data_IF_948801541330
#
_entry.id   IF_948801541330
#
_cell.length_a   1.000
_cell.length_b   1.000
_cell.length_c   1.000
_cell.angle_alpha   90.00
_cell.angle_beta   90.00
_cell.angle_gamma   90.00
#
_symmetry.space_group_name_H-M   'P 1'
#
loop_
_entity.id
_entity.type
_entity.pdbx_description
1 polymer ?
#
# COMPACT_ATOMS: atom_id res chain seq x y z
N UNK A 1 31.56 46.59 -16.77
CA UNK A 1 30.06 45.33 -15.86
C UNK A 1 30.60 43.65 -16.33
N UNK A 2 30.64 43.85 -14.97
CA UNK A 2 30.71 42.57 -15.10
C UNK A 2 29.74 41.63 -14.61
N UNK A 3 29.25 40.75 -15.32
CA UNK A 3 28.11 39.40 -14.82
C UNK A 3 28.63 38.58 -13.89
N UNK A 4 28.41 39.18 -12.92
CA UNK A 4 28.51 38.31 -11.61
C UNK A 4 27.52 37.17 -11.86
N UNK A 5 27.91 35.58 -12.57
CA UNK A 5 27.41 34.73 -12.78
C UNK A 5 27.49 33.78 -11.63
N UNK A 6 26.52 34.31 -10.75
CA UNK A 6 26.33 33.77 -9.50
C UNK A 6 25.84 32.02 -9.96
N UNK A 7 26.90 31.22 -10.11
CA UNK A 7 26.69 29.91 -10.34
C UNK A 7 25.84 29.40 -9.18
N UNK A 8 24.04 28.62 -9.24
CA UNK A 8 23.45 28.07 -8.53
C UNK A 8 24.29 26.92 -7.77
N UNK A 9 23.85 27.45 -6.36
CA UNK A 9 24.53 26.39 -5.62
C UNK A 9 23.89 25.09 -5.75
N UNK A 10 24.93 24.07 -6.34
CA UNK A 10 24.67 22.44 -6.19
C UNK A 10 23.19 22.33 -4.96
N UNK A 11 22.10 22.15 -5.24
CA UNK A 11 21.28 22.03 -4.44
C UNK A 11 21.45 20.31 -3.64
N UNK A 12 21.93 20.24 -2.22
CA UNK A 12 22.14 19.00 -1.47
C UNK A 12 20.91 18.08 -1.96
N UNK A 13 21.82 16.87 -2.78
CA UNK A 13 21.18 15.67 -3.30
C UNK A 13 20.51 14.75 -2.26
N UNK A 14 19.33 14.57 -2.05
CA UNK A 14 18.85 13.44 -0.90
C UNK A 14 19.68 11.71 -1.20
N UNK A 15 20.52 11.39 -0.60
CA UNK A 15 21.09 10.14 -0.79
C UNK A 15 20.14 9.31 -1.83
N UNK A 16 20.45 9.12 -2.83
CA UNK A 16 19.37 7.88 -3.84
C UNK A 16 18.46 8.65 -5.00
N UNK A 17 19.03 10.60 -5.24
CA UNK A 17 18.50 10.89 -6.12
C UNK A 17 19.54 11.54 -6.89
N UNK A 18 19.02 11.30 -7.97
CA UNK A 18 20.37 12.50 -8.97
C UNK A 18 19.29 12.94 -10.23
N UNK A 19 19.80 13.91 -11.27
CA UNK A 19 19.37 14.47 -12.03
C UNK A 19 19.36 13.43 -13.11
N UNK A 20 18.67 13.71 -14.01
CA UNK A 20 18.70 12.75 -15.38
C UNK A 20 19.54 13.08 -15.92
N UNK A 21 20.08 11.85 -16.95
CA UNK A 21 21.28 11.78 -18.04
C UNK A 21 20.47 12.20 -19.05
N UNK A 22 21.29 12.58 -20.30
CA UNK A 22 20.43 12.58 -21.37
C UNK A 22 19.88 11.64 -22.30
N UNK A 23 20.59 10.60 -22.24
CA UNK A 23 19.83 9.22 -22.38
C UNK A 23 18.58 9.04 -21.83
N UNK A 24 18.31 9.39 -20.75
CA UNK A 24 16.60 8.81 -19.95
C UNK A 24 16.57 9.77 -20.04
N UNK A 25 16.53 11.68 -20.45
CA UNK A 25 15.91 12.58 -20.83
C UNK A 25 14.89 12.07 -21.84
N UNK A 26 16.13 11.52 -22.82
CA UNK A 26 15.70 10.89 -24.40
C UNK A 26 15.04 10.08 -24.03
N UNK A 27 14.37 9.12 -23.29
CA UNK A 27 13.89 7.91 -23.19
C UNK A 27 12.15 8.46 -22.46
N UNK A 28 12.21 9.39 -21.53
CA UNK A 28 11.08 10.02 -21.67
C UNK A 28 10.53 11.18 -22.28
N UNK A 29 11.27 11.50 -23.14
CA UNK A 29 10.86 12.37 -24.51
C UNK A 29 10.24 11.27 -25.44
N UNK A 30 10.60 9.94 -25.84
CA UNK A 30 10.08 8.86 -26.26
C UNK A 30 8.38 8.50 -26.03
N UNK A 31 8.71 8.46 -24.31
CA UNK A 31 7.31 7.95 -24.00
C UNK A 31 6.08 9.21 -23.92
N UNK A 32 6.47 10.78 -24.11
CA UNK A 32 5.58 11.57 -24.57
C UNK A 32 5.44 11.21 -25.62
N UNK A 33 5.95 11.04 -26.86
CA UNK A 33 5.64 11.29 -27.95
C UNK A 33 4.99 10.20 -28.27
N UNK A 34 5.08 8.88 -27.44
CA UNK A 34 4.08 7.65 -27.41
C UNK A 34 2.86 8.39 -27.38
N UNK A 35 2.56 8.58 -26.32
CA UNK A 35 1.34 9.39 -25.68
C UNK A 35 0.43 10.58 -26.70
N UNK A 36 1.02 11.33 -27.37
CA UNK A 36 0.85 12.54 -28.27
C UNK A 36 0.67 11.54 -29.84
N UNK A 37 0.90 10.76 -29.98
CA UNK A 37 0.24 10.17 -31.71
C UNK A 37 -1.53 9.72 -31.16
N UNK A 38 -1.76 9.51 -29.73
CA UNK A 38 -3.67 9.20 -29.28
C UNK A 38 -3.79 10.50 -29.79
N UNK A 39 -4.09 11.65 -30.09
CA UNK A 39 -4.40 13.00 -30.27
C UNK A 39 -4.93 13.54 -28.86
N UNK A 40 -4.76 12.97 -27.66
CA UNK A 40 -4.88 13.12 -26.43
C UNK A 40 -4.40 14.60 -26.17
N UNK A 41 -4.98 16.09 -25.91
CA UNK A 41 -4.20 17.20 -25.30
C UNK A 41 -3.43 16.30 -23.89
N UNK A 42 -2.30 16.12 -23.78
CA UNK A 42 -1.64 16.11 -22.69
C UNK A 42 -1.04 16.67 -22.02
N UNK A 43 -1.47 18.07 -21.82
CA UNK A 43 -1.37 19.43 -21.00
C UNK A 43 -3.04 19.40 -20.24
N UNK A 44 -4.08 18.87 -20.78
CA UNK A 44 -5.16 18.96 -20.14
C UNK A 44 -5.29 17.49 -19.07
N UNK A 45 -5.75 17.73 -17.82
CA UNK A 45 -6.16 16.98 -17.00
C UNK A 45 -7.08 15.81 -17.06
N UNK A 46 -7.96 16.68 -17.28
CA UNK A 46 -9.23 15.31 -17.75
C UNK A 46 -9.09 14.95 -18.75
N UNK A 47 -8.33 15.06 -19.69
CA UNK A 47 -8.25 14.13 -21.24
C UNK A 47 -7.08 13.26 -20.86
N UNK A 48 -6.27 13.72 -19.72
CA UNK A 48 -5.41 12.52 -19.85
C UNK A 48 -5.82 11.61 -18.77
N UNK A 49 -6.99 12.28 -17.63
CA UNK A 49 -7.86 11.17 -16.74
C UNK A 49 -8.20 10.55 -17.65
N UNK A 50 -9.27 10.90 -18.73
CA UNK A 50 -10.18 9.79 -19.52
C UNK A 50 -9.01 8.79 -20.08
N UNK A 51 -7.77 9.43 -20.84
CA UNK A 51 -6.80 8.16 -21.65
C UNK A 51 -6.89 7.41 -20.55
N UNK A 52 -6.43 7.77 -19.49
CA UNK A 52 -5.93 6.54 -18.55
C UNK A 52 -6.90 5.52 -18.31
N UNK A 53 -8.20 5.97 -18.14
CA UNK A 53 -9.22 5.49 -17.90
C UNK A 53 -9.50 4.46 -18.82
N UNK A 54 -9.55 5.47 -19.90
CA UNK A 54 -10.21 4.42 -21.82
C UNK A 54 -9.01 2.63 -21.70
N UNK A 55 -7.82 3.64 -21.80
CA UNK A 55 -6.57 2.69 -22.26
C UNK A 55 -6.54 0.93 -20.82
N UNK A 56 -6.85 1.36 -19.71
CA UNK A 56 -7.09 0.61 -18.49
C UNK A 56 -8.15 -0.44 -19.03
N UNK A 57 -9.11 0.29 -19.04
CA UNK A 57 -10.71 -0.04 -19.39
C UNK A 57 -11.11 -1.02 -21.03
N UNK A 58 -9.86 -0.73 -21.54
CA UNK A 58 -9.81 -1.58 -23.15
C UNK A 58 -8.85 -2.98 -23.11
N UNK A 59 -7.70 -2.60 -21.70
CA UNK A 59 -6.90 -3.46 -21.12
C UNK A 59 -7.90 -4.72 -20.33
N UNK A 60 -8.37 -4.37 -19.46
CA UNK A 60 -8.99 -4.89 -18.38
C UNK A 60 -10.04 -6.14 -18.68
N UNK A 61 -10.70 -5.43 -20.44
CA UNK A 61 -11.55 -6.41 -20.84
C UNK A 61 -11.33 -7.30 -22.02
N UNK A 62 -9.85 -7.42 -21.87
CA UNK A 62 -9.39 -8.52 -22.78
C UNK A 62 -8.57 -9.23 -21.86
N UNK A 63 -9.23 -10.75 -21.34
CA UNK A 63 -9.02 -11.37 -20.50
C UNK A 63 -7.59 -12.59 -21.03
N UNK A 64 -6.61 -12.29 -19.86
CA UNK A 64 -5.68 -12.61 -20.05
C UNK A 64 -4.35 -11.99 -21.24
N UNK A 65 -4.91 -10.53 -21.60
CA UNK A 65 -3.83 -9.36 -22.11
C UNK A 65 -2.66 -9.33 -20.95
N UNK A 66 -1.26 -9.53 -21.41
CA UNK A 66 -0.31 -8.83 -20.68
C UNK A 66 -0.57 -7.56 -19.99
N UNK A 67 0.24 -7.12 -19.01
CA UNK A 67 -0.02 -5.66 -18.87
C UNK A 67 0.81 -4.92 -19.61
N UNK A 68 0.62 -3.71 -20.86
CA UNK A 68 1.01 -3.33 -21.83
C UNK A 68 2.43 -2.05 -20.73
N UNK A 69 3.24 -2.95 -20.54
CA UNK A 69 4.40 -1.97 -19.59
C UNK A 69 4.76 -0.31 -20.35
N UNK A 70 4.88 -0.46 -21.48
CA UNK A 70 5.43 0.81 -22.10
C UNK A 70 4.54 1.87 -22.39
N UNK A 71 3.21 1.37 -22.23
CA UNK A 71 1.91 2.12 -22.34
C UNK A 71 1.70 2.93 -21.01
N UNK A 72 1.66 1.57 -20.00
CA UNK A 72 1.74 1.79 -18.50
C UNK A 72 3.16 3.32 -18.04
N UNK A 73 4.15 2.85 -18.29
CA UNK A 73 5.06 4.10 -18.16
C UNK A 73 4.94 5.17 -19.16
N UNK A 74 4.51 5.18 -20.23
CA UNK A 74 4.07 6.48 -21.20
C UNK A 74 2.92 7.40 -20.67
N UNK A 75 2.05 6.70 -19.85
CA UNK A 75 1.17 7.49 -19.11
C UNK A 75 1.38 8.11 -17.63
N UNK A 76 2.53 7.44 -17.04
CA UNK A 76 2.97 7.69 -15.65
C UNK A 76 3.84 8.99 -15.96
N UNK A 77 4.56 9.07 -17.03
CA UNK A 77 5.20 10.23 -17.28
C UNK A 77 4.54 11.65 -18.04
N UNK A 78 3.54 11.10 -18.70
CA UNK A 78 2.36 12.48 -18.60
C UNK A 78 1.61 12.88 -17.71
N UNK A 79 1.13 11.95 -16.79
CA UNK A 79 0.78 12.08 -15.45
C UNK A 79 1.45 13.08 -14.86
N UNK A 80 3.43 12.62 -14.43
CA UNK A 80 3.97 13.27 -13.65
C UNK A 80 4.54 14.76 -14.74
N UNK A 81 4.20 14.59 -15.66
CA UNK A 81 4.50 16.07 -16.73
C UNK A 81 3.61 17.42 -16.10
N UNK A 82 2.19 16.84 -15.70
CA UNK A 82 1.20 17.57 -15.28
C UNK A 82 1.22 17.82 -14.00
N UNK A 83 1.51 17.15 -12.52
CA UNK A 83 2.35 17.53 -11.90
C UNK A 83 3.64 18.21 -11.49
N UNK A 84 4.49 17.90 -12.60
CA UNK A 84 5.60 19.33 -12.65
C UNK A 84 4.97 20.42 -13.18
N UNK A 85 4.07 20.64 -14.14
CA UNK A 85 2.99 21.37 -14.88
C UNK A 85 2.18 22.07 -13.62
N UNK A 86 1.80 21.99 -12.64
CA UNK A 86 1.32 22.38 -11.40
C UNK A 86 1.78 22.33 -10.25
N UNK A 87 2.90 22.30 -10.34
CA UNK A 87 4.08 22.31 -8.73
C UNK A 87 5.36 23.08 -8.91
N UNK A 88 5.30 24.84 -9.33
CA UNK A 88 6.68 25.37 -9.07
C UNK A 88 7.57 25.06 -8.79
N UNK A 89 8.81 24.82 -9.89
CA UNK A 89 9.67 24.74 -10.02
C UNK A 89 10.65 22.92 -9.34
N UNK A 90 9.45 22.17 -9.46
CA UNK A 90 9.49 20.43 -9.59
C UNK A 90 9.65 20.44 -10.43
N UNK A 91 10.92 19.05 -10.75
CA UNK A 91 11.26 18.73 -11.79
C UNK A 91 11.83 17.26 -10.94
N UNK A 92 11.71 16.64 -12.84
CA UNK A 92 12.53 15.44 -13.15
C UNK A 92 13.51 14.92 -12.34
N UNK A 93 13.82 13.87 -11.56
CA UNK A 93 15.19 13.61 -11.39
C UNK A 93 14.92 11.80 -11.55
N UNK A 94 16.33 10.96 -11.13
CA UNK A 94 15.75 9.60 -10.82
C UNK A 94 16.18 9.29 -9.74
N UNK A 95 15.71 8.49 -9.14
CA UNK A 95 15.40 7.66 -7.83
C UNK A 95 16.05 6.82 -8.11
N UNK A 96 17.32 6.17 -7.88
CA UNK A 96 18.40 5.14 -7.70
C UNK A 96 18.46 4.48 -6.44
N UNK A 97 17.99 4.51 -5.16
CA UNK A 97 17.55 4.27 -4.08
C UNK A 97 16.46 3.40 -4.06
N UNK A 98 16.61 1.99 -4.74
CA UNK A 98 15.60 1.08 -5.10
C UNK A 98 16.16 -0.26 -6.08
N UNK A 99 15.30 -1.44 -6.05
CA UNK A 99 16.02 -2.17 -6.53
C UNK A 99 15.96 -2.15 -8.04
N UNK A 100 15.22 -1.27 -8.70
CA UNK A 100 15.30 -0.82 -9.92
C UNK A 100 15.35 0.63 -9.77
N UNK A 101 16.05 1.37 -10.79
CA UNK A 101 16.25 3.07 -10.75
C UNK A 101 14.97 3.34 -11.68
N UNK A 102 14.07 4.44 -11.10
CA UNK A 102 12.78 4.69 -11.26
C UNK A 102 12.75 6.56 -11.21
N UNK A 103 12.39 7.02 -12.57
CA UNK A 103 11.95 8.38 -13.01
C UNK A 103 10.69 8.87 -11.28
N UNK A 104 11.42 10.29 -10.71
CA UNK A 104 10.41 10.73 -10.10
C UNK A 104 10.11 11.67 -10.19
N UNK A 105 9.20 12.30 -9.91
CA UNK A 105 9.19 13.94 -9.73
C UNK A 105 9.42 14.75 -8.05
N UNK A 106 10.32 15.68 -7.95
CA UNK A 106 10.60 16.13 -6.47
C UNK A 106 10.14 17.72 -6.46
N UNK A 107 9.89 17.88 -5.22
CA UNK A 107 10.12 19.48 -4.68
C UNK A 107 11.67 20.18 -5.37
N UNK A 108 11.13 21.36 -5.71
CA UNK A 108 12.26 22.01 -6.06
C UNK A 108 13.77 22.17 -4.59
N UNK A 109 13.56 22.09 -3.60
CA UNK A 109 14.46 21.60 -2.94
C UNK A 109 14.55 20.16 -2.34
N UNK A 110 13.93 19.06 -2.73
CA UNK A 110 13.76 17.85 -3.48
C UNK A 110 13.61 17.18 -2.16
N UNK A 111 12.92 17.49 -0.98
CA UNK A 111 13.07 17.41 0.18
C UNK A 111 11.22 16.30 -0.20
N UNK A 112 10.48 16.43 -0.76
CA UNK A 112 9.30 15.62 -1.53
C UNK A 112 9.63 15.03 -2.65
N UNK A 113 9.26 14.01 -2.88
CA UNK A 113 8.86 13.52 -4.12
C UNK A 113 8.14 12.45 -4.58
N UNK A 114 7.09 12.49 -5.78
CA UNK A 114 5.93 11.15 -6.05
C UNK A 114 6.65 10.86 -7.01
N UNK A 115 5.86 9.71 -7.46
CA UNK A 115 6.26 8.15 -8.21
C UNK A 115 5.44 8.22 -8.99
N UNK A 116 5.28 8.96 -10.21
CA UNK A 116 4.04 8.95 -11.52
C UNK A 116 3.67 7.24 -12.06
N UNK A 117 5.03 7.00 -12.06
CA UNK A 117 5.05 5.80 -12.75
C UNK A 117 5.17 4.09 -11.81
N UNK A 118 5.66 4.41 -10.45
CA UNK A 118 4.94 3.34 -9.75
C UNK A 118 3.64 3.73 -9.17
N UNK A 119 2.88 4.76 -8.98
CA UNK A 119 1.89 5.21 -8.72
C UNK A 119 0.70 4.71 -9.54
N UNK A 120 0.73 4.50 -10.89
CA UNK A 120 -0.20 4.47 -12.27
C UNK A 120 -0.07 3.03 -12.40
N UNK A 121 1.59 2.33 -12.36
CA UNK A 121 1.65 0.92 -12.19
C UNK A 121 0.80 0.16 -10.97
N UNK A 122 0.99 0.69 -9.78
CA UNK A 122 0.14 0.43 -8.72
C UNK A 122 -1.65 0.20 -8.71
N UNK A 123 -2.38 2.06 -9.49
CA UNK A 123 -3.41 1.56 -9.76
C UNK A 123 -3.87 0.65 -10.97
N UNK A 124 -2.78 0.66 -11.71
CA UNK A 124 -3.35 -0.60 -13.19
C UNK A 124 -3.74 -1.87 -12.47
N UNK A 125 -3.00 -2.43 -11.29
CA UNK A 125 -3.07 -3.67 -10.44
C UNK A 125 -4.49 -4.20 -9.68
N UNK A 126 -4.72 -2.81 -9.47
CA UNK A 126 -6.18 -2.52 -8.47
C UNK A 126 -7.00 -2.05 -9.47
N UNK A 127 -6.79 -1.56 -10.52
CA UNK A 127 -7.98 -0.77 -11.21
C UNK A 127 -8.05 0.69 -11.15
N UNK A 128 -8.30 1.08 -12.03
CA UNK A 128 -7.83 2.83 -12.33
C UNK A 128 -9.68 3.65 -12.66
N UNK A 129 -9.86 3.94 -11.51
CA UNK A 129 -11.30 4.89 -11.52
C UNK A 129 -11.31 6.18 -12.81
N UNK A 130 -12.32 6.80 -13.28
CA UNK A 130 -11.87 7.47 -14.33
C UNK A 130 -12.00 9.35 -13.76
N UNK A 131 -11.53 8.66 -12.04
CA UNK A 131 -11.37 10.50 -11.19
C UNK A 131 -9.82 10.58 -10.72
N UNK A 132 -9.48 9.10 -10.88
CA UNK A 132 -8.11 9.16 -10.14
C UNK A 132 -6.88 9.87 -10.91
N UNK A 133 -6.86 9.99 -11.86
CA UNK A 133 -5.21 10.50 -11.95
C UNK A 133 -5.89 12.15 -11.69
N UNK A 134 -6.95 13.09 -12.25
CA UNK A 134 -7.13 14.14 -11.55
C UNK A 134 -7.30 14.08 -9.63
N UNK A 135 -7.40 13.31 -9.40
CA UNK A 135 -7.30 13.91 -7.72
C UNK A 135 -5.53 13.22 -7.53
N UNK A 136 -4.94 12.24 -8.47
CA UNK A 136 -3.39 11.74 -7.81
C UNK A 136 -2.88 13.10 -8.09
N UNK A 137 -2.96 14.05 -9.32
CA UNK A 137 -2.10 15.21 -9.91
C UNK A 137 -2.28 16.11 -8.90
N UNK A 138 -3.41 16.49 -8.49
CA UNK A 138 -3.68 17.17 -7.62
C UNK A 138 -3.27 17.56 -6.33
N UNK A 139 -3.51 15.99 -5.64
CA UNK A 139 -3.46 16.32 -4.41
C UNK A 139 -1.37 15.47 -4.28
N UNK A 140 -0.62 15.24 -5.85
CA UNK A 140 0.53 15.19 -6.07
C UNK A 140 1.19 16.57 -5.88
N UNK A 141 0.65 17.67 -7.11
CA UNK A 141 1.14 18.70 -6.87
C UNK A 141 0.80 19.64 -5.36
N UNK A 142 0.31 19.46 -4.62
CA UNK A 142 -0.31 20.10 -3.36
C UNK A 142 1.15 19.60 -2.33
N UNK A 143 1.68 18.27 -2.34
CA UNK A 143 2.50 18.07 -1.64
C UNK A 143 4.04 18.48 -1.94
N UNK A 144 3.88 18.22 -3.34
CA UNK A 144 5.20 19.14 -3.68
C UNK A 144 5.21 20.77 -3.36
N UNK A 145 4.34 21.33 -3.07
CA UNK A 145 4.12 22.52 -2.92
C UNK A 145 4.55 22.91 -1.61
N UNK A 146 4.11 22.03 -0.63
CA UNK A 146 4.30 22.41 1.05
C UNK A 146 5.68 22.43 1.47
N UNK A 147 6.53 21.42 0.63
CA UNK A 147 8.01 21.36 0.82
C UNK A 147 8.94 22.61 0.56
N UNK A 148 8.16 23.51 -0.75
CA UNK A 148 9.35 25.01 -0.94
C UNK A 148 8.84 25.90 -0.09
N UNK A 149 7.47 26.06 0.79
CA UNK A 149 7.80 27.05 1.88
C UNK A 149 8.96 27.60 2.52
N UNK A 150 9.52 28.48 2.73
CA UNK A 150 10.73 28.88 3.11
C UNK A 150 10.24 28.49 4.90
N UNK A 151 10.84 27.18 5.44
CA UNK A 151 10.73 27.14 6.71
C UNK A 151 11.49 29.14 7.54
N UNK A 152 9.83 29.94 6.75
CA UNK A 152 9.70 31.44 8.24
C UNK A 152 10.90 30.64 9.23
N UNK A 153 12.10 31.05 9.63
CA UNK A 153 12.69 31.31 10.68
C UNK A 153 11.67 31.06 11.87
N UNK A 154 11.76 29.97 12.72
CA UNK A 154 10.39 30.15 13.70
C UNK A 154 11.17 31.22 15.04
N UNK A 155 10.73 31.84 14.39
CA UNK A 155 10.70 33.65 15.64
C UNK A 155 10.25 33.38 16.49
N UNK A 156 11.05 33.05 17.60
CA UNK A 156 10.55 32.08 19.22
C UNK A 156 9.07 32.74 19.30
N UNK A 157 8.21 31.28 19.57
CA UNK A 157 7.11 31.37 19.75
C UNK A 157 6.54 31.86 20.88
N UNK A 158 6.11 32.67 21.28
CA UNK A 158 5.68 32.61 22.77
C UNK A 158 5.32 32.03 23.64
N UNK A 159 6.08 31.25 24.38
CA UNK A 159 5.77 30.14 25.65
C UNK A 159 4.41 30.42 25.95
N UNK A 160 3.82 29.80 25.13
CA UNK A 160 2.37 29.19 26.00
C UNK A 160 2.74 28.17 27.51
N UNK A 161 2.25 28.89 28.55
CA UNK A 161 2.51 27.76 29.39
C UNK A 161 1.03 26.67 29.54
N UNK A 162 2.00 25.58 28.77
CA UNK A 162 1.53 23.78 28.97
C UNK A 162 0.63 23.96 30.46
N UNK A 163 -0.84 24.19 30.77
CA UNK A 163 -0.78 23.98 32.21
C UNK A 163 -0.51 21.81 32.64
N UNK A 164 0.04 22.15 33.77
CA UNK A 164 0.58 20.96 34.05
C UNK A 164 -0.59 19.43 34.62
N UNK A 165 -0.11 18.63 34.08
CA UNK A 165 -0.69 17.37 34.25
C UNK A 165 -1.18 17.25 35.55
N UNK A 166 -2.35 17.01 36.37
CA UNK A 166 -2.33 16.52 37.82
C UNK A 166 -2.15 15.45 37.99
N UNK A 167 -1.31 15.12 38.63
CA UNK A 167 -0.99 13.50 39.43
C UNK A 167 -2.45 13.06 39.68
N UNK A 168 -2.38 11.48 38.89
CA UNK A 168 -3.61 11.05 39.45
C UNK A 168 -3.51 10.28 41.00
N UNK A 169 -4.79 10.59 41.59
CA UNK A 169 -4.83 10.05 43.42
C UNK A 169 -4.62 8.47 43.14
N UNK A 170 -4.03 8.14 44.27
CA UNK A 170 -4.01 6.71 44.58
C UNK A 170 -5.37 5.74 44.71
N UNK A 171 -5.48 4.92 43.60
CA UNK A 171 -6.35 3.91 43.27
C UNK A 171 -6.69 2.83 44.86
N UNK A 172 -7.37 2.72 45.31
CA UNK A 172 -8.06 1.58 46.56
C UNK A 172 -7.54 0.54 46.48
N UNK A 173 -6.75 -0.05 47.04
CA UNK A 173 -6.78 -2.16 47.76
C UNK A 173 -7.66 -2.87 47.05
N UNK A 174 -8.26 -3.32 46.38
CA UNK A 174 -9.28 -4.45 46.64
C UNK A 174 -8.21 -5.92 47.40
N UNK A 175 -9.27 -7.02 47.85
CA UNK A 175 -8.73 -7.63 48.97
C UNK A 175 -8.46 -9.15 48.18
N UNK A 176 -7.22 -9.50 48.44
CA UNK A 176 -6.29 -10.83 48.02
C UNK A 176 -7.31 -12.44 48.62
N UNK A 177 -7.38 -12.71 47.37
CA UNK A 177 -7.77 -14.10 47.37
C UNK A 177 -6.70 -15.08 48.01
N UNK A 178 -6.79 -16.12 48.34
CA UNK A 178 -5.74 -16.77 48.93
C UNK A 178 -6.18 -18.01 47.52
N UNK A 179 -4.75 -18.41 47.49
CA UNK A 179 -4.28 -19.67 46.15
C UNK A 179 -4.33 -20.91 46.72
N UNK A 180 -4.75 -21.49 46.16
CA UNK A 180 -4.76 -23.30 46.29
C UNK A 180 -3.60 -23.61 44.82
N UNK A 181 -2.82 -24.27 45.27
CA UNK A 181 -2.15 -24.54 44.46
C UNK A 181 -2.05 -25.96 43.10
N UNK A 182 -1.98 -25.63 42.30
CA UNK A 182 -1.53 -26.69 40.96
C UNK A 182 -1.15 -25.86 39.41
N UNK A 183 0.10 -26.65 39.00
CA UNK A 183 -0.03 -26.94 37.74
C UNK A 183 1.28 -25.79 36.99
N UNK A 184 2.19 -26.17 36.14
CA UNK A 184 3.06 -25.08 35.37
C UNK A 184 2.25 -24.26 34.71
N UNK A 185 2.41 -22.95 34.95
CA UNK A 185 1.58 -22.16 34.01
C UNK A 185 2.59 -21.56 32.57
N UNK A 186 2.40 -22.53 31.95
CA UNK A 186 2.73 -21.96 30.35
C UNK A 186 2.04 -20.16 30.41
N UNK A 187 3.15 -19.00 30.09
CA UNK A 187 1.99 -17.71 30.11
C UNK A 187 0.91 -17.23 29.13
N UNK A 188 -0.10 -17.09 29.97
CA UNK A 188 -1.04 -16.47 28.94
C UNK A 188 -0.77 -16.24 27.70
N UNK A 189 -1.25 -16.11 26.65
CA UNK A 189 -1.16 -14.97 25.44
C UNK A 189 -1.16 -13.71 25.64
N UNK A 190 0.12 -12.65 25.86
CA UNK A 190 -0.05 -11.37 25.97
C UNK A 190 -1.39 -10.78 24.46
N UNK A 191 -1.97 -10.38 24.92
CA UNK A 191 -3.17 -9.87 24.16
C UNK A 191 -2.73 -8.42 23.59
N UNK A 192 -1.96 -8.32 23.46
CA UNK A 192 -0.60 -7.22 22.64
C UNK A 192 -0.71 -7.07 21.44
N UNK A 193 -1.06 -5.75 20.60
CA UNK A 193 -0.83 -5.39 18.95
C UNK A 193 0.54 -6.09 18.67
N UNK A 194 1.07 -7.09 18.46
CA UNK A 194 2.06 -7.67 17.40
C UNK A 194 2.63 -6.57 16.68
N UNK A 195 4.04 -5.98 16.30
CA UNK A 195 4.14 -5.60 14.75
C UNK A 195 5.34 -6.95 14.43
N UNK A 196 5.19 -6.65 12.79
CA UNK A 196 6.53 -7.83 12.16
C UNK A 196 7.63 -8.01 12.45
N UNK A 197 8.32 -7.34 13.29
CA UNK A 197 9.53 -6.70 13.64
C UNK A 197 9.78 -7.95 15.45
N UNK A 198 8.64 -7.79 15.90
CA UNK A 198 7.87 -9.07 17.02
C UNK A 198 7.82 -10.51 16.86
N UNK A 199 7.96 -11.13 15.76
CA UNK A 199 7.63 -11.79 15.29
C UNK A 199 8.94 -12.82 15.75
N UNK A 200 9.01 -14.01 15.95
CA UNK A 200 10.59 -14.99 16.18
C UNK A 200 11.20 -14.72 14.78
N UNK A 201 10.90 -15.31 13.77
CA UNK A 201 11.49 -15.19 12.39
C UNK A 201 10.74 -13.78 11.15
N UNK A 202 10.95 -12.41 11.57
CA UNK A 202 10.43 -11.38 10.84
C UNK A 202 10.17 -11.57 9.33
N UNK A 203 9.27 -11.64 8.92
CA UNK A 203 9.17 -11.76 7.50
C UNK A 203 9.97 -10.72 6.88
N UNK A 204 10.09 -10.99 5.49
CA UNK A 204 11.02 -10.12 4.18
C UNK A 204 9.87 -8.91 4.14
N UNK A 205 10.98 -7.46 3.98
CA UNK A 205 9.63 -6.71 3.40
C UNK A 205 8.71 -7.05 2.53
N UNK A 206 9.34 -7.58 0.87
CA UNK A 206 8.41 -7.89 0.52
C UNK A 206 7.16 -8.72 0.34
N UNK A 207 7.57 -9.89 1.74
CA UNK A 207 6.21 -10.85 2.07
C UNK A 207 5.36 -9.83 2.83
N UNK A 208 6.06 -9.14 3.72
CA UNK A 208 5.19 -7.91 4.58
C UNK A 208 4.19 -7.35 3.73
N UNK A 209 4.32 -6.43 2.83
CA UNK A 209 3.52 -5.33 1.09
C UNK A 209 2.50 -6.83 0.92
N UNK A 210 3.52 -8.02 0.29
CA UNK A 210 2.23 -8.75 -0.48
C UNK A 210 1.18 -9.27 0.48
N UNK A 211 1.68 -9.41 2.03
CA UNK A 211 0.15 -9.88 3.11
C UNK A 211 -0.37 -8.54 2.90
N UNK A 212 -0.23 -7.48 3.20
CA UNK A 212 -0.92 -6.39 3.60
C UNK A 212 -1.41 -6.16 2.26
N UNK A 213 -1.29 -6.14 0.68
CA UNK A 213 -2.43 -6.12 -0.22
C UNK A 213 -2.96 -7.40 -0.79
N UNK A 214 -2.82 -8.34 0.18
CA UNK A 214 -3.75 -9.40 0.05
C UNK A 214 -4.93 -9.06 1.11
N UNK A 215 -4.78 -8.65 2.48
CA UNK A 215 -5.25 -8.19 3.33
C UNK A 215 -6.32 -7.26 2.74
N UNK A 216 -6.00 -6.35 2.38
CA UNK A 216 -6.07 -4.99 1.79
C UNK A 216 -7.53 -5.49 0.62
N UNK A 217 -6.86 -6.65 0.09
CA UNK A 217 -7.90 -7.54 -1.10
C UNK A 217 -8.85 -8.01 -0.74
N UNK A 218 -8.81 -8.67 0.40
CA UNK A 218 -9.91 -9.69 0.78
C UNK A 218 -11.18 -8.61 1.74
N UNK A 219 -10.64 -7.58 2.39
CA UNK A 219 -11.56 -6.59 2.76
C UNK A 219 -12.52 -6.26 2.17
N UNK A 220 -11.78 -5.66 0.61
CA UNK A 220 -12.71 -5.00 -0.38
C UNK A 220 -13.48 -6.20 -0.71
N UNK A 221 -13.08 -7.45 -0.89
CA UNK A 221 -14.20 -8.45 -1.64
C UNK A 221 -15.36 -8.50 -0.52
N UNK A 222 -14.95 -8.88 0.65
CA UNK A 222 -16.24 -9.16 1.64
C UNK A 222 -16.71 -7.80 1.99
N UNK A 223 -16.27 -7.08 2.16
CA UNK A 223 -17.20 -5.12 2.42
C UNK A 223 -18.16 -5.08 0.72
N UNK A 224 -17.53 -5.49 -0.51
CA UNK A 224 -18.00 -5.28 -1.81
C UNK A 224 -19.31 -6.51 -1.66
N UNK A 225 -19.42 -6.98 -0.92
CA UNK A 225 -21.02 -8.76 -0.73
C UNK A 225 -20.40 -9.68 -1.35
N UNK A 226 -19.03 -9.97 -1.08
CA UNK A 226 -18.59 -11.25 -1.36
C UNK A 226 -18.88 -11.99 0.00
N UNK A 227 -19.52 -12.14 1.08
CA UNK A 227 -19.69 -12.89 1.72
C UNK A 227 -20.34 -14.55 2.21
N UNK A 228 -19.94 -15.43 1.96
CA UNK A 228 -18.90 -15.79 2.88
C UNK A 228 -17.71 -14.76 1.65
N UNK A 229 -15.83 -14.74 2.01
CA UNK A 229 -14.89 -14.45 1.18
C UNK A 229 -14.65 -15.46 0.65
N UNK A 230 -14.54 -15.92 -1.06
CA UNK A 230 -14.05 -17.04 -1.92
C UNK A 230 -12.29 -16.96 -1.56
N UNK A 231 -11.93 -17.90 -0.97
CA UNK A 231 -10.59 -18.29 -0.66
C UNK A 231 -9.62 -18.35 -1.78
N UNK A 232 -8.67 -17.48 -1.80
CA UNK A 232 -7.56 -17.52 -2.69
C UNK A 232 -5.99 -16.99 -2.34
N UNK A 233 -5.24 -17.75 -3.56
CA UNK A 233 -4.49 -16.93 -3.05
C UNK A 233 -3.79 -16.50 -3.70
N UNK A 234 -2.42 -15.57 -3.78
CA UNK A 234 -1.47 -14.83 -4.52
C UNK A 234 -0.35 -15.21 -4.52
N UNK A 235 0.47 -15.21 -5.48
CA UNK A 235 2.16 -15.46 -5.60
C UNK A 235 2.98 -14.12 -6.60
N UNK A 236 4.12 -13.96 -5.78
CA UNK A 236 4.76 -12.85 -6.23
C UNK A 236 5.92 -13.60 -6.93
N UNK A 237 6.62 -13.33 -8.30
CA UNK A 237 7.86 -13.87 -9.00
C UNK A 237 8.89 -12.84 -8.59
N UNK A 238 8.52 -11.73 -8.49
CA UNK A 238 9.77 -10.58 -8.22
C UNK A 238 9.51 -9.47 -9.08
N UNK A 239 8.20 -9.46 -10.26
CA UNK A 239 7.83 -8.51 -11.50
C UNK A 239 6.21 -8.87 -11.27
N UNK A 240 6.16 -9.73 -11.27
CA UNK A 240 4.65 -10.58 -11.38
C UNK A 240 3.80 -10.83 -10.71
N UNK A 241 2.63 -10.51 -10.31
CA UNK A 241 1.72 -10.82 -8.97
C UNK A 241 0.68 -11.70 -10.29
N UNK A 242 0.61 -13.13 -9.52
CA UNK A 242 -0.86 -13.79 -9.58
C UNK A 242 -1.78 -14.17 -8.93
N UNK A 243 -3.04 -13.96 -8.93
CA UNK A 243 -3.98 -14.01 -8.61
C UNK A 243 -5.33 -15.37 -8.91
N UNK A 244 -5.14 -16.43 -7.93
CA UNK A 244 -5.85 -17.38 -8.26
C UNK A 244 -7.18 -17.58 -6.97
N UNK A 245 -8.04 -18.04 -7.38
CA UNK A 245 -9.45 -18.33 -6.47
C UNK A 245 -10.01 -19.62 -6.18
N UNK A 246 -10.64 -19.84 -5.15
CA UNK A 246 -10.45 -21.46 -5.08
C UNK A 246 -12.29 -21.34 -4.10
N UNK A 247 -13.23 -21.60 -4.69
CA UNK A 247 -14.22 -21.99 -4.38
C UNK A 247 -14.24 -23.29 -3.57
N UNK A 248 -15.45 -23.13 -2.50
CA UNK A 248 -15.68 -24.35 -1.57
C UNK A 248 -15.54 -23.72 -0.30
N UNK A 249 -15.99 -25.39 0.44
CA UNK A 249 -15.54 -25.43 2.04
C UNK A 249 -14.32 -24.21 1.99
N UNK A 250 -14.37 -23.29 3.10
CA UNK A 250 -13.03 -22.29 3.76
C UNK A 250 -11.66 -23.38 3.93
N UNK A 251 -12.25 -24.60 4.92
CA UNK A 251 -10.93 -25.16 4.89
C UNK A 251 -10.27 -26.08 4.03
N UNK A 252 -10.76 -26.46 2.70
CA UNK A 252 -10.80 -27.66 1.88
C UNK A 252 -9.94 -26.56 0.95
N UNK A 253 -10.68 -25.23 0.41
CA UNK A 253 -10.19 -24.56 -0.54
C UNK A 253 -8.84 -23.99 0.24
N UNK A 254 -8.71 -22.95 1.16
CA UNK A 254 -7.04 -22.86 1.89
C UNK A 254 -6.28 -23.96 1.64
N UNK A 255 -6.46 -25.43 1.79
CA UNK A 255 -5.93 -26.42 1.62
C UNK A 255 -5.32 -26.78 0.28
N UNK A 256 -5.88 -26.46 -0.78
CA UNK A 256 -5.84 -26.68 -2.12
C UNK A 256 -4.97 -25.27 -2.36
N UNK A 257 -5.48 -24.18 -1.82
CA UNK A 257 -4.35 -22.94 -1.94
C UNK A 257 -3.27 -23.14 -1.54
N UNK A 258 -3.12 -23.80 -0.58
CA UNK A 258 -1.65 -23.94 -0.40
C UNK A 258 -0.78 -24.83 -0.93
N UNK A 259 -1.98 -25.69 -0.96
CA UNK A 259 -1.26 -26.87 -2.49
C UNK A 259 -0.74 -26.16 -3.59
N UNK A 260 -1.33 -25.09 -3.98
CA UNK A 260 -1.09 -24.08 -5.36
C UNK A 260 -0.11 -23.60 -5.24
N UNK A 261 0.64 -22.53 -4.08
CA UNK A 261 1.61 -21.92 -4.07
C UNK A 261 2.66 -22.86 -3.82
N UNK A 262 2.55 -24.03 -2.96
CA UNK A 262 3.60 -24.69 -2.84
C UNK A 262 4.18 -25.13 -4.68
N UNK A 263 3.62 -25.30 -5.25
CA UNK A 263 3.83 -25.48 -6.80
C UNK A 263 4.28 -24.57 -7.64
N UNK A 264 4.21 -23.04 -7.19
CA UNK A 264 4.26 -22.16 -8.20
C UNK A 264 5.83 -21.68 -8.06
N UNK A 265 6.51 -21.92 -7.04
CA UNK A 265 8.18 -21.78 -7.04
C UNK A 265 8.21 -20.50 -7.44
N UNK A 266 7.58 -19.22 -6.70
CA UNK A 266 7.63 -18.03 -6.28
C UNK A 266 8.32 -17.37 -5.65
N UNK A 267 8.63 -16.06 -5.36
CA UNK A 267 9.41 -15.50 -4.47
C UNK A 267 8.94 -15.27 -2.87
N UNK A 268 7.19 -15.14 -3.40
CA UNK A 268 6.79 -14.82 -2.18
C UNK A 268 5.16 -15.32 -2.70
N UNK A 269 4.83 -15.88 -1.31
CA UNK A 269 3.02 -16.23 -1.85
C UNK A 269 2.36 -16.00 -0.20
N UNK A 270 0.80 -15.69 -0.55
CA UNK A 270 -0.12 -15.74 0.32
C UNK A 270 -1.13 -16.54 0.18
N UNK A 271 -2.12 -16.62 1.15
CA UNK A 271 -3.44 -17.60 0.83
C UNK A 271 -3.99 -16.68 1.88
N UNK A 272 -5.55 -16.43 1.26
CA UNK A 272 -6.31 -15.67 2.21
C UNK A 272 -7.80 -16.31 2.14
N UNK A 273 -8.46 -16.56 3.47
CA UNK A 273 -9.98 -17.21 3.52
C UNK A 273 -10.35 -16.32 4.83
N UNK A 274 -11.81 -16.59 4.93
CA UNK A 274 -12.41 -16.32 5.82
C UNK A 274 -12.43 -17.21 6.98
N UNK A 275 -12.40 -16.83 8.46
CA UNK A 275 -12.12 -17.72 9.73
C UNK A 275 -12.52 -16.68 10.67
N UNK A 276 -11.92 -17.45 11.39
CA UNK A 276 -11.58 -16.52 13.56
C UNK A 276 -10.36 -16.22 13.80
N UNK A 277 -10.44 -15.27 14.57
CA UNK A 277 -9.35 -14.78 15.36
C UNK A 277 -9.21 -15.49 16.47
N UNK A 278 -8.31 -16.00 17.42
CA UNK A 278 -7.50 -16.48 18.17
C UNK A 278 -8.35 -15.45 19.67
N UNK A 279 -9.27 -15.97 20.99
CA UNK A 279 -9.54 -14.95 21.84
C UNK A 279 -10.78 -14.54 21.15
N UNK A 280 -11.08 -14.54 20.10
CA UNK A 280 -12.29 -13.85 19.63
C UNK A 280 -13.66 -14.81 19.97
N UNK A 281 -15.06 -13.95 20.36
CA UNK A 281 -16.01 -14.33 20.71
C UNK A 281 -16.69 -15.35 19.36
N UNK A 282 -17.17 -16.67 19.31
CA UNK A 282 -17.78 -17.08 18.41
C UNK A 282 -18.63 -16.37 17.45
N UNK A 283 -18.75 -17.13 16.09
CA UNK A 283 -19.52 -16.28 15.24
C UNK A 283 -18.65 -14.55 14.96
N UNK A 284 -17.72 -14.62 15.60
CA UNK A 284 -16.74 -13.24 15.01
C UNK A 284 -16.17 -13.42 13.69
N UNK A 285 -16.19 -12.78 12.75
CA UNK A 285 -16.12 -13.35 11.14
C UNK A 285 -15.04 -12.17 11.10
N UNK A 286 -13.69 -12.81 10.80
CA UNK A 286 -12.34 -11.90 10.24
C UNK A 286 -11.67 -12.78 8.53
N UNK A 287 -11.30 -11.70 7.40
CA UNK A 287 -10.40 -12.22 6.70
C UNK A 287 -9.75 -12.65 7.87
N UNK A 288 -8.60 -13.32 7.27
CA UNK A 288 -6.92 -14.31 7.76
C UNK A 288 -6.49 -14.22 6.82
N UNK A 289 -4.92 -13.72 6.29
CA UNK A 289 -3.88 -13.70 5.28
C UNK A 289 -2.74 -14.87 6.16
N UNK A 290 -2.16 -15.75 5.42
CA UNK A 290 -0.93 -15.87 5.56
C UNK A 290 0.32 -16.08 4.20
N UNK A 291 1.02 -15.29 4.74
CA UNK A 291 2.12 -14.91 3.74
C UNK A 291 3.39 -15.52 4.35
N UNK A 292 4.28 -16.28 3.38
CA UNK A 292 5.68 -16.53 3.38
C UNK A 292 6.22 -16.11 2.20
N UNK A 293 7.67 -16.16 2.69
CA UNK A 293 8.65 -16.44 1.36
C UNK A 293 9.40 -17.80 1.31
N UNK A 294 9.94 -18.32 0.22
CA UNK A 294 11.04 -20.13 0.58
C UNK A 294 11.39 -20.09 1.89
N UNK A 295 11.28 -21.15 1.99
CA UNK A 295 11.86 -21.58 3.24
C UNK A 295 11.29 -21.24 4.46
N UNK A 296 10.63 -20.00 4.63
CA UNK A 296 10.41 -19.05 5.85
C UNK A 296 9.06 -19.36 6.71
N UNK A 297 8.99 -19.27 7.87
CA UNK A 297 7.78 -19.22 8.50
C UNK A 297 6.67 -17.95 7.87
N UNK A 298 5.51 -18.89 8.24
CA UNK A 298 4.29 -17.75 7.34
C UNK A 298 4.00 -17.00 8.33
N UNK A 299 3.78 -15.51 7.77
CA UNK A 299 3.14 -14.06 9.10
C UNK A 299 1.75 -14.89 8.92
N UNK A 300 1.08 -14.27 9.63
CA UNK A 300 -0.52 -14.59 9.64
C UNK A 300 -1.14 -13.42 10.23
N UNK A 301 -1.66 -12.73 9.52
CA UNK A 301 -2.62 -11.41 9.80
C UNK A 301 -3.56 -11.50 9.53
N UNK A 302 -4.86 -11.23 10.34
CA UNK A 302 -6.36 -10.86 10.30
C UNK A 302 -6.73 -9.41 11.04
N UNK A 303 -7.97 -9.47 10.11
CA UNK A 303 -9.03 -8.23 10.14
C UNK A 303 -10.46 -8.60 10.48
N UNK A 304 -11.06 -8.20 11.50
CA UNK A 304 -12.68 -8.34 12.07
C UNK A 304 -13.36 -7.89 10.89
N UNK A 305 -14.42 -7.84 10.54
CA UNK A 305 -14.95 -7.09 9.74
C UNK A 305 -17.19 -7.94 10.02
N UNK A 306 -17.47 -6.82 10.59
CA UNK A 306 -18.82 -7.31 10.54
C UNK A 306 -20.00 -6.93 9.38
N UNK A 307 -20.42 -8.42 9.05
CA UNK A 307 -21.00 -8.67 7.90
C UNK A 307 -22.49 -7.91 7.68
N UNK A 308 -22.79 -7.54 6.45
CA UNK A 308 -23.83 -7.13 6.22
C UNK A 308 -25.25 -7.54 7.30
N UNK A 309 -26.01 -6.91 8.17
CA UNK A 309 -26.86 -6.95 9.09
C UNK A 309 -28.44 -6.86 8.32
N UNK A 310 -29.50 -7.47 7.95
CA UNK A 310 -30.61 -6.83 8.13
C UNK A 310 -31.71 -6.60 9.24
N UNK A 311 -31.62 -5.58 9.63
CA UNK A 311 -32.44 -5.85 10.92
C UNK A 311 -33.92 -5.90 10.77
N UNK A 312 -34.77 -6.91 11.75
CA UNK A 312 -35.83 -6.14 11.50
C UNK A 312 -36.79 -5.12 11.72
N UNK A 313 -36.05 -4.34 11.86
CA UNK A 313 -36.39 -2.93 11.00
C UNK A 313 -36.75 -1.97 9.85
N UNK A 314 -35.98 -3.32 8.72
CA UNK A 314 -35.86 -2.82 7.66
C UNK A 314 -34.38 -1.71 7.48
N UNK A 315 -33.65 -1.83 8.05
CA UNK A 315 -32.55 -1.12 7.72
C UNK A 315 -31.47 -1.77 7.99
N UNK A 316 -30.64 -2.07 6.57
CA UNK A 316 -29.60 -2.78 6.45
C UNK A 316 -28.55 -1.67 6.55
N UNK A 317 -27.98 -2.90 7.38
CA UNK A 317 -26.46 -1.98 8.31
C UNK A 317 -25.38 -2.73 6.91
N UNK A 318 -24.55 -1.71 6.80
CA UNK A 318 -23.69 -1.75 5.57
C UNK A 318 -22.66 -2.90 6.17
N UNK A 319 -22.01 -3.52 5.29
CA UNK A 319 -20.70 -4.66 5.90
C UNK A 319 -19.47 -3.38 6.31
N UNK A 320 -18.37 -3.85 7.24
CA UNK A 320 -17.75 -2.38 7.87
C UNK A 320 -16.56 -3.18 8.34
N UNK A 321 -15.31 -2.95 8.57
CA UNK A 321 -13.95 -3.52 9.12
C UNK A 321 -14.81 -3.61 10.85
N UNK A 322 -13.83 -3.89 11.41
CA UNK A 322 -14.05 -3.65 12.89
C UNK A 322 -12.69 -3.71 13.79
N UNK A 323 -12.08 -2.92 14.00
CA UNK A 323 -10.75 -2.79 15.00
C UNK A 323 -9.76 -2.54 13.97
N UNK A 324 -8.44 -2.26 14.32
CA UNK A 324 -7.55 -2.56 13.61
C UNK A 324 -7.19 -4.16 13.13
N UNK A 325 -6.48 -4.15 11.70
CA UNK A 325 -5.39 -5.63 11.61
C UNK A 325 -4.66 -5.92 12.57
N UNK A 326 -4.39 -7.20 12.71
CA UNK A 326 -3.73 -7.86 13.96
C UNK A 326 -3.08 -8.67 13.04
N UNK A 327 -1.67 -8.78 14.00
CA UNK A 327 -0.49 -10.34 13.43
C UNK A 327 -1.08 -10.69 14.63
N UNK A 328 -1.56 -12.15 14.14
CA UNK A 328 -1.95 -13.61 15.13
C UNK A 328 -0.55 -14.41 15.47
N UNK A 329 0.31 -14.13 14.63
CA UNK A 329 1.60 -14.91 14.96
C UNK A 329 2.24 -15.83 13.46
N UNK A 330 3.10 -16.74 13.52
CA UNK A 330 3.77 -17.35 12.50
C UNK A 330 3.13 -18.84 12.58
N UNK A 331 2.75 -19.01 11.37
CA UNK A 331 2.67 -20.44 10.34
C UNK A 331 3.46 -21.59 10.10
N UNK A 332 3.16 -22.40 9.42
CA UNK A 332 4.40 -23.15 8.63
C UNK A 332 4.54 -22.73 7.40
N UNK A 333 5.68 -22.79 6.79
CA UNK A 333 6.03 -21.98 5.16
C UNK A 333 5.08 -22.34 4.19
N UNK A 334 4.69 -21.55 3.09
CA UNK A 334 4.02 -21.78 2.40
C UNK A 334 4.78 -22.18 1.13
N UNK A 335 5.92 -21.67 1.17
CA UNK A 335 7.06 -21.96 0.03
C UNK A 335 8.20 -22.86 0.12
#
# INVERSE_FOLDING_TARGET
MSEDRTSPAQAATMPGLRPLTLGEQGHLDSLRAHVRRSRTDVTDVADVARLVHETFTGWAGDAGAAVPEGVVAALGVVVGDLVVARAPGAHWVLRTAGPTPTPCVVSPDGEAAVLPLDDIRARWDIGVTPDWASGYVAAAAAHLAVSGLPTEDADEAPAFEVPQQRTPAPAAALPRRTAAPAADDAPAPATGYRTPGDLPEPPSPATQDLGLRALEHALDAVLGGECPLVTFAMTHDGVHRVVQTFPGDSRESADRARAWVRASGAAAAVVAWEGELPGDEPGTHAVVVEASGPGRPSMVVGHRYAPAKTSGEGRARAPRPVGEPMIVGQGDPLL
#
